data_IF_860388968772
#
_entry.id   IF_860388968772
#
_cell.length_a   1.000
_cell.length_b   1.000
_cell.length_c   1.000
_cell.angle_alpha   90.00
_cell.angle_beta   90.00
_cell.angle_gamma   90.00
#
_symmetry.space_group_name_H-M   'P 1'
#
loop_
_entity.id
_entity.type
_entity.pdbx_description
1 polymer ?
#
# COMPACT_ATOMS: atom_id res chain seq x y z
N UNK A 1 25.73 -63.44 -8.22
CA UNK A 1 26.09 -63.94 -9.38
C UNK A 1 25.79 -62.57 -10.55
N UNK A 2 27.69 -62.11 -10.74
CA UNK A 2 27.24 -60.86 -11.88
C UNK A 2 26.39 -59.82 -12.15
N UNK A 3 26.46 -58.60 -11.66
CA UNK A 3 27.50 -57.12 -11.93
C UNK A 3 27.54 -57.63 -13.48
N UNK A 4 27.38 -56.46 -14.05
CA UNK A 4 28.11 -55.14 -14.35
C UNK A 4 27.17 -53.98 -15.65
N UNK A 5 27.72 -52.98 -15.35
CA UNK A 5 27.70 -51.85 -15.74
C UNK A 5 28.53 -51.08 -16.71
N UNK A 6 28.55 -50.17 -17.17
CA UNK A 6 28.45 -49.46 -19.06
C UNK A 6 29.71 -49.26 -19.44
N UNK A 7 29.97 -48.97 -20.59
CA UNK A 7 30.38 -48.52 -21.50
C UNK A 7 30.29 -46.94 -22.21
N UNK A 8 31.07 -45.96 -21.94
CA UNK A 8 31.14 -44.61 -22.82
C UNK A 8 32.11 -44.99 -24.08
N UNK A 9 32.13 -44.34 -25.55
CA UNK A 9 32.42 -43.42 -25.30
C UNK A 9 32.36 -42.36 -26.89
N UNK A 10 33.30 -41.34 -27.05
CA UNK A 10 32.78 -40.03 -27.93
C UNK A 10 34.00 -40.49 -29.48
N UNK A 11 33.35 -39.59 -30.55
CA UNK A 11 34.65 -39.25 -31.17
C UNK A 11 34.08 -39.62 -32.65
N UNK A 12 33.20 -38.24 -33.33
CA UNK A 12 34.29 -37.59 -34.34
C UNK A 12 34.26 -37.89 -35.94
N UNK A 13 33.55 -37.37 -36.60
CA UNK A 13 34.45 -36.66 -38.43
C UNK A 13 33.10 -35.71 -38.95
N UNK A 14 34.40 -34.98 -39.41
CA UNK A 14 33.95 -33.45 -39.81
C UNK A 14 33.64 -33.06 -41.11
N UNK A 15 32.88 -32.16 -41.73
CA UNK A 15 33.12 -31.47 -43.18
C UNK A 15 32.71 -31.73 -44.18
N UNK A 16 31.52 -31.18 -45.20
CA UNK A 16 31.61 -30.07 -45.96
C UNK A 16 30.65 -28.87 -46.48
N UNK A 17 30.84 -27.94 -46.69
CA UNK A 17 29.88 -26.91 -47.21
C UNK A 17 29.00 -27.12 -48.13
N UNK A 18 28.35 -26.27 -48.85
CA UNK A 18 28.96 -25.51 -49.41
C UNK A 18 28.10 -23.32 -49.39
N UNK A 19 28.93 -22.91 -49.44
CA UNK A 19 28.96 -20.96 -49.25
C UNK A 19 28.18 -20.38 -50.57
N UNK A 20 27.03 -19.16 -50.41
CA UNK A 20 27.37 -18.24 -51.27
C UNK A 20 26.00 -17.13 -49.96
N UNK A 21 26.55 -16.55 -49.65
CA UNK A 21 26.91 -14.69 -50.08
C UNK A 21 25.98 -13.72 -50.26
N UNK A 22 25.03 -12.55 -49.52
CA UNK A 22 25.52 -11.29 -49.68
C UNK A 22 24.80 -10.39 -47.85
N UNK A 23 25.36 -9.42 -47.86
CA UNK A 23 25.06 -9.22 -46.36
C UNK A 23 23.96 -7.63 -46.32
N UNK A 24 23.72 -7.39 -45.68
CA UNK A 24 22.78 -6.13 -45.68
C UNK A 24 23.25 -5.41 -44.26
N UNK A 25 24.18 -5.04 -44.01
CA UNK A 25 24.48 -3.94 -42.74
C UNK A 25 23.10 -2.93 -43.06
N UNK A 26 22.64 -2.57 -41.71
CA UNK A 26 21.94 -1.19 -41.73
C UNK A 26 22.73 -0.83 -40.10
N UNK A 27 23.18 0.00 -40.41
CA UNK A 27 24.05 1.01 -39.36
C UNK A 27 22.45 2.08 -38.94
N UNK A 28 22.05 1.87 -37.70
CA UNK A 28 21.33 2.81 -36.99
C UNK A 28 21.65 3.87 -36.09
N UNK A 29 22.21 4.83 -36.58
CA UNK A 29 23.01 5.93 -35.18
C UNK A 29 22.19 6.18 -34.39
N UNK A 30 22.54 6.31 -32.87
CA UNK A 30 21.30 6.60 -31.96
C UNK A 30 20.98 8.18 -32.28
N UNK A 31 19.64 8.59 -32.51
CA UNK A 31 19.29 9.37 -31.70
C UNK A 31 18.18 9.58 -30.56
N UNK A 32 18.68 10.49 -29.84
CA UNK A 32 18.05 10.97 -28.97
C UNK A 32 16.52 9.94 -28.60
N UNK A 33 16.09 9.72 -28.04
CA UNK A 33 14.83 9.44 -27.76
C UNK A 33 14.20 11.12 -27.06
N UNK A 34 13.36 11.67 -27.60
CA UNK A 34 12.60 12.80 -27.49
C UNK A 34 11.32 11.96 -26.45
N UNK A 35 11.40 13.14 -25.57
CA UNK A 35 10.20 12.55 -24.24
C UNK A 35 9.08 12.48 -25.05
N UNK A 36 8.14 11.32 -24.72
CA UNK A 36 7.11 10.98 -25.02
C UNK A 36 5.94 12.33 -24.64
N UNK A 37 5.45 13.28 -25.44
CA UNK A 37 4.19 14.44 -25.53
C UNK A 37 3.10 13.10 -24.40
N UNK A 38 2.70 13.71 -23.55
CA UNK A 38 1.24 13.37 -23.40
C UNK A 38 0.31 13.99 -24.14
N UNK A 39 -0.63 12.98 -25.06
CA UNK A 39 -1.77 13.40 -25.45
C UNK A 39 -2.82 13.01 -24.73
N UNK A 40 -3.56 14.42 -24.69
CA UNK A 40 -4.79 14.02 -24.01
C UNK A 40 -5.85 13.62 -25.19
N UNK A 41 -6.01 12.39 -25.42
CA UNK A 41 -6.73 11.89 -25.77
C UNK A 41 -8.17 11.48 -25.67
N UNK A 42 -8.95 12.85 -26.43
CA UNK A 42 -10.48 13.43 -26.08
C UNK A 42 -11.54 12.15 -25.90
N UNK A 43 -12.17 11.27 -24.63
CA UNK A 43 -12.56 10.10 -24.46
C UNK A 43 -13.11 9.20 -25.63
N UNK A 44 -12.73 8.59 -26.31
CA UNK A 44 -13.07 7.42 -27.03
C UNK A 44 -14.01 6.49 -26.05
N UNK A 45 -15.42 6.47 -26.67
CA UNK A 45 -16.39 5.93 -26.11
C UNK A 45 -15.95 4.61 -26.96
N UNK A 46 -15.11 3.76 -26.15
CA UNK A 46 -15.06 2.36 -27.17
C UNK A 46 -15.91 1.24 -26.84
N UNK A 47 -16.93 1.58 -27.89
CA UNK A 47 -17.86 0.79 -28.35
C UNK A 47 -17.22 -0.62 -28.35
N UNK A 48 -17.38 -1.83 -27.85
CA UNK A 48 -16.91 -3.17 -28.11
C UNK A 48 -15.30 -3.46 -28.02
N UNK A 49 -14.95 -3.35 -26.94
CA UNK A 49 -13.59 -3.56 -26.37
C UNK A 49 -13.53 -4.84 -26.52
N UNK A 50 -13.95 -5.91 -27.59
CA UNK A 50 -13.25 -7.60 -27.16
C UNK A 50 -12.44 -7.86 -26.40
N UNK A 51 -11.25 -7.07 -26.75
CA UNK A 51 -9.98 -7.59 -25.23
C UNK A 51 -10.84 -7.30 -23.79
N UNK A 52 -11.33 -6.19 -23.64
CA UNK A 52 -11.94 -6.15 -22.50
C UNK A 52 -12.86 -7.13 -21.88
N UNK A 53 -13.74 -7.47 -22.99
CA UNK A 53 -14.44 -8.57 -22.39
C UNK A 53 -14.07 -9.92 -22.03
N UNK A 54 -13.20 -10.52 -22.81
CA UNK A 54 -12.13 -11.37 -22.76
C UNK A 54 -11.52 -11.14 -21.23
N UNK A 55 -10.96 -9.88 -21.07
CA UNK A 55 -10.21 -9.75 -19.52
C UNK A 55 -11.24 -9.79 -18.46
N UNK A 56 -12.50 -9.47 -18.58
CA UNK A 56 -13.74 -9.56 -17.42
C UNK A 56 -13.91 -10.95 -17.49
N UNK A 57 -14.12 -12.15 -18.46
CA UNK A 57 -14.30 -13.20 -18.17
C UNK A 57 -12.94 -13.89 -17.77
N UNK A 58 -12.29 -13.88 -17.62
CA UNK A 58 -10.89 -14.37 -17.30
C UNK A 58 -10.72 -13.80 -15.84
N UNK A 59 -11.84 -12.81 -15.32
CA UNK A 59 -12.21 -12.74 -14.30
C UNK A 59 -13.56 -13.63 -13.67
N UNK A 60 -14.09 -14.24 -13.85
CA UNK A 60 -15.31 -14.64 -13.88
C UNK A 60 -16.69 -13.75 -14.00
N UNK A 61 -16.19 -12.41 -14.66
CA UNK A 61 -17.08 -11.21 -14.92
C UNK A 61 -17.49 -11.11 -16.71
N UNK A 62 -18.95 -11.97 -17.06
CA UNK A 62 -19.51 -12.51 -18.61
C UNK A 62 -20.10 -11.29 -18.83
N UNK A 63 -19.72 -10.42 -19.48
CA UNK A 63 -20.53 -9.24 -20.14
C UNK A 63 -21.96 -9.27 -20.85
N UNK A 64 -22.96 -9.13 -20.58
CA UNK A 64 -23.98 -9.07 -21.13
C UNK A 64 -24.52 -8.15 -21.88
N UNK A 65 -24.25 -7.00 -22.01
CA UNK A 65 -24.87 -5.93 -22.84
C UNK A 65 -23.49 -4.89 -23.14
N UNK A 66 -23.01 -4.16 -22.31
CA UNK A 66 -22.29 -3.08 -22.51
C UNK A 66 -21.55 -3.61 -21.39
N UNK A 67 -20.08 -2.64 -21.25
CA UNK A 67 -18.69 -2.24 -20.68
C UNK A 67 -18.26 -1.13 -20.48
N UNK A 68 -18.05 -0.20 -19.78
CA UNK A 68 -17.73 1.21 -20.06
C UNK A 68 -16.37 1.01 -18.91
N UNK A 69 -15.32 1.49 -19.76
CA UNK A 69 -13.96 1.36 -18.80
C UNK A 69 -13.56 3.27 -18.94
N UNK A 70 -12.83 3.27 -17.75
CA UNK A 70 -12.18 4.71 -17.38
C UNK A 70 -13.09 5.88 -17.44
N UNK A 71 -14.27 5.79 -17.46
CA UNK A 71 -15.16 6.83 -17.80
C UNK A 71 -14.63 7.69 -16.54
N UNK A 72 -14.75 9.02 -17.33
CA UNK A 72 -14.15 10.12 -16.21
C UNK A 72 -15.97 10.75 -15.65
N UNK A 73 -15.45 11.41 -14.22
CA UNK A 73 -16.61 12.47 -13.46
C UNK A 73 -17.72 12.33 -14.38
N UNK A 74 -17.60 13.53 -15.35
CA UNK A 74 -18.76 13.67 -16.00
C UNK A 74 -19.65 12.64 -16.83
N UNK A 75 -19.22 12.02 -17.23
CA UNK A 75 -19.62 10.66 -18.09
C UNK A 75 -19.74 10.05 -16.97
N UNK A 76 -19.70 9.54 -16.01
CA UNK A 76 -20.42 8.93 -15.02
C UNK A 76 -21.56 9.15 -14.93
N UNK A 77 -21.22 11.05 -14.13
CA UNK A 77 -22.65 11.77 -13.93
C UNK A 77 -23.93 10.95 -15.03
N UNK A 78 -23.56 11.42 -16.10
CA UNK A 78 -24.49 11.17 -17.47
C UNK A 78 -25.10 9.78 -17.20
N UNK A 79 -24.32 8.69 -16.55
CA UNK A 79 -24.80 7.19 -16.50
C UNK A 79 -25.50 7.44 -15.09
N UNK A 80 -25.65 8.49 -14.41
CA UNK A 80 -26.55 8.60 -12.75
C UNK A 80 -25.53 8.42 -12.28
N UNK A 81 -24.39 8.67 -12.01
CA UNK A 81 -23.49 8.59 -10.70
C UNK A 81 -23.71 9.67 -9.87
N UNK A 82 -24.24 9.24 -8.31
CA UNK A 82 -24.67 10.18 -7.63
C UNK A 82 -23.23 10.25 -6.67
N UNK A 83 -23.14 11.46 -5.59
CA UNK A 83 -22.40 11.59 -4.43
C UNK A 83 -23.10 10.59 -3.58
N UNK A 84 -22.59 9.42 -3.23
CA UNK A 84 -23.27 8.68 -1.74
C UNK A 84 -22.93 9.51 -0.20
N UNK A 85 -23.47 8.93 0.85
CA UNK A 85 -23.02 9.66 2.04
C UNK A 85 -21.83 8.85 2.38
N UNK A 86 -21.03 9.32 2.76
CA UNK A 86 -20.27 8.81 3.84
C UNK A 86 -20.30 7.84 5.16
N UNK A 87 -20.01 6.63 4.62
CA UNK A 87 -20.31 5.53 6.12
C UNK A 87 -18.95 5.26 6.58
N UNK A 88 -18.87 4.90 7.41
CA UNK A 88 -17.73 4.54 8.39
C UNK A 88 -18.08 3.14 9.52
N UNK A 89 -16.94 2.08 9.62
CA UNK A 89 -17.24 1.12 10.36
C UNK A 89 -17.48 -0.61 10.18
N UNK A 90 -17.79 -0.50 8.86
CA UNK A 90 -18.38 -1.51 7.81
C UNK A 90 -17.44 -2.78 8.11
N UNK A 91 -17.96 -4.12 7.49
CA UNK A 91 -17.23 -4.98 8.79
C UNK A 91 -16.45 -5.37 7.74
N UNK A 92 -14.72 -5.98 8.06
CA UNK A 92 -13.97 -6.17 6.71
C UNK A 92 -13.55 -7.45 7.50
N UNK A 93 -13.29 -8.53 6.20
CA UNK A 93 -13.28 -9.49 6.49
C UNK A 93 -11.81 -9.90 5.80
N UNK A 94 -10.58 -10.89 5.97
CA UNK A 94 -9.80 -10.53 5.50
C UNK A 94 -8.90 -11.99 5.47
N UNK A 95 -8.62 -12.46 4.50
CA UNK A 95 -7.89 -14.09 4.32
C UNK A 95 -6.76 -13.61 4.06
N UNK A 96 -5.48 -14.74 4.04
CA UNK A 96 -3.96 -14.32 4.40
C UNK A 96 -3.46 -12.92 5.04
N UNK A 97 -4.11 -12.70 6.09
CA UNK A 97 -3.02 -11.83 6.85
C UNK A 97 -2.64 -11.80 7.92
N UNK A 98 -1.35 -12.07 8.60
CA UNK A 98 -0.41 -12.42 9.92
C UNK A 98 -1.33 -12.32 11.06
N UNK A 99 -1.61 -13.26 11.73
CA UNK A 99 -2.57 -13.89 13.32
C UNK A 99 -1.85 -12.53 14.13
N UNK A 100 -2.81 -12.10 14.87
CA UNK A 100 -2.36 -10.93 15.98
C UNK A 100 -2.73 -9.70 16.19
N UNK A 101 -4.39 -9.93 15.55
CA UNK A 101 -5.08 -8.52 16.23
C UNK A 101 -5.42 -7.91 14.84
N UNK A 102 -6.41 -8.30 13.81
CA UNK A 102 -7.26 -7.56 12.67
C UNK A 102 -8.13 -7.71 12.43
N UNK A 103 -8.96 -7.61 11.20
CA UNK A 103 -10.21 -8.01 10.56
C UNK A 103 -10.55 -9.28 10.78
N UNK A 104 -12.13 -9.65 10.93
CA UNK A 104 -12.28 -11.12 11.22
C UNK A 104 -11.98 -12.21 10.03
N UNK A 105 -11.77 -13.11 10.44
CA UNK A 105 -10.59 -13.77 9.28
C UNK A 105 -11.67 -14.86 8.37
N UNK A 106 -11.67 -14.75 7.06
CA UNK A 106 -12.77 -15.69 5.81
C UNK A 106 -11.76 -16.59 5.63
N UNK A 107 -12.51 -17.99 5.12
CA UNK A 107 -11.84 -18.75 5.09
C UNK A 107 -11.98 -18.78 3.49
N UNK A 108 -10.95 -19.87 2.90
CA UNK A 108 -10.77 -19.80 1.46
C UNK A 108 -12.33 -20.77 0.72
N UNK A 109 -12.98 -21.18 1.43
CA UNK A 109 -14.30 -21.93 0.48
C UNK A 109 -14.95 -21.08 0.57
N UNK A 110 -15.33 -20.34 1.63
CA UNK A 110 -16.20 -18.98 1.84
C UNK A 110 -15.94 -17.79 0.88
N UNK A 111 -14.68 -17.40 0.91
CA UNK A 111 -14.19 -16.24 -0.40
C UNK A 111 -14.48 -16.93 -1.58
N UNK A 112 -13.90 -17.86 -1.87
CA UNK A 112 -14.42 -18.23 -3.48
C UNK A 112 -15.63 -18.53 -3.59
N UNK A 113 -16.68 -18.90 -2.79
CA UNK A 113 -18.55 -19.12 -2.67
C UNK A 113 -18.70 -17.88 -2.91
N UNK A 114 -18.58 -16.73 -2.34
CA UNK A 114 -18.89 -15.11 -2.32
C UNK A 114 -18.35 -14.61 -3.58
N UNK A 115 -16.89 -15.28 -4.18
CA UNK A 115 -16.56 -14.30 -5.43
C UNK A 115 -17.31 -15.05 -6.49
N UNK A 116 -17.44 -16.21 -6.37
CA UNK A 116 -18.55 -16.75 -7.50
C UNK A 116 -20.14 -15.99 -7.05
N UNK A 117 -20.58 -15.90 -6.51
CA UNK A 117 -22.22 -15.09 -6.46
C UNK A 117 -22.11 -13.69 -6.20
N UNK A 118 -20.57 -12.71 -6.48
CA UNK A 118 -20.71 -12.03 -6.32
C UNK A 118 -20.67 -11.48 -8.24
N UNK A 119 -19.71 -12.50 -8.83
CA UNK A 119 -18.87 -12.35 -10.30
C UNK A 119 -20.48 -12.74 -11.13
N UNK A 120 -21.27 -13.94 -10.55
CA UNK A 120 -22.48 -14.28 -11.27
C UNK A 120 -23.46 -13.04 -10.96
N UNK A 121 -23.92 -11.94 -10.44
CA UNK A 121 -24.60 -11.24 -9.68
C UNK A 121 -24.21 -9.71 -10.80
N UNK A 122 -23.10 -9.40 -10.97
CA UNK A 122 -22.28 -8.40 -11.90
C UNK A 122 -22.41 -9.07 -13.37
N UNK A 123 -22.41 -10.06 -13.39
CA UNK A 123 -22.59 -10.57 -14.88
C UNK A 123 -24.21 -10.97 -15.33
N UNK A 124 -24.77 -10.99 -14.47
CA UNK A 124 -26.47 -10.64 -14.85
C UNK A 124 -26.85 -9.01 -15.14
N UNK A 125 -26.15 -8.20 -14.46
CA UNK A 125 -26.52 -6.42 -14.94
C UNK A 125 -25.70 -6.53 -15.84
N UNK A 126 -26.86 -5.68 -16.68
CA UNK A 126 -26.87 -4.79 -18.31
C UNK A 126 -25.38 -3.88 -18.46
N UNK A 127 -25.21 -3.14 -17.51
CA UNK A 127 -24.30 -2.26 -17.64
C UNK A 127 -22.96 -2.07 -16.75
N UNK A 128 -22.01 -2.73 -16.88
CA UNK A 128 -20.69 -3.01 -16.22
C UNK A 128 -19.83 -1.89 -16.35
N UNK A 129 -19.36 -0.84 -15.23
CA UNK A 129 -18.38 0.34 -15.37
C UNK A 129 -17.07 -0.92 -14.63
N UNK A 130 -16.01 -0.26 -15.93
CA UNK A 130 -14.59 -0.59 -15.41
C UNK A 130 -13.76 0.77 -15.21
N UNK A 131 -12.91 0.86 -14.02
CA UNK A 131 -11.83 1.86 -13.87
C UNK A 131 -10.56 0.99 -13.91
N UNK A 132 -9.88 1.13 -14.71
CA UNK A 132 -8.30 1.09 -14.57
C UNK A 132 -7.58 1.74 -13.90
N UNK A 133 -6.69 1.37 -12.25
CA UNK A 133 -5.85 2.60 -12.00
C UNK A 133 -4.72 2.17 -11.17
N UNK A 134 -3.96 2.29 -10.40
CA UNK A 134 -2.92 1.55 -9.52
C UNK A 134 -2.95 2.39 -8.18
N UNK A 135 -2.43 1.73 -7.29
CA UNK A 135 -2.29 2.04 -5.74
C UNK A 135 -0.57 2.57 -6.08
N UNK A 136 -0.34 3.63 -4.95
CA UNK A 136 1.34 4.03 -5.49
C UNK A 136 1.31 5.36 -6.63
N UNK A 137 1.70 6.26 -6.19
CA UNK A 137 1.91 7.24 -6.82
C UNK A 137 3.18 6.99 -7.95
N UNK A 138 3.84 5.92 -7.59
CA UNK A 138 5.19 5.63 -8.20
C UNK A 138 5.01 4.52 -9.69
N UNK A 139 5.60 4.60 -10.83
CA UNK A 139 5.16 3.18 -11.44
C UNK A 139 5.80 2.31 -11.31
N UNK A 140 7.22 2.73 -10.53
CA UNK A 140 8.60 1.60 -10.51
C UNK A 140 7.56 0.48 -9.03
N UNK A 141 7.09 0.81 -8.23
CA UNK A 141 6.67 0.24 -7.53
C UNK A 141 5.12 -0.32 -6.83
N UNK A 142 3.99 0.65 -7.94
CA UNK A 142 2.60 0.67 -8.09
C UNK A 142 1.81 -0.64 -8.44
N UNK A 143 0.76 -0.77 -7.67
CA UNK A 143 -0.02 -1.62 -8.03
C UNK A 143 -1.33 -1.62 -8.81
N UNK A 144 -1.27 -2.21 -9.90
CA UNK A 144 -1.98 -2.01 -10.90
C UNK A 144 -3.26 -2.62 -10.66
N UNK A 145 -4.48 -1.66 -10.49
CA UNK A 145 -6.03 -2.12 -9.80
C UNK A 145 -6.70 -2.39 -10.76
N UNK A 146 -7.85 -3.11 -11.26
CA UNK A 146 -8.78 -3.19 -12.40
C UNK A 146 -10.13 -2.68 -11.32
N UNK A 147 -10.94 -1.71 -11.34
CA UNK A 147 -12.83 -1.89 -10.36
C UNK A 147 -13.69 -2.34 -11.64
N UNK A 148 -14.35 -3.29 -10.89
CA UNK A 148 -15.47 -3.87 -11.65
C UNK A 148 -16.56 -3.43 -10.96
N UNK A 149 -17.21 -2.34 -11.16
CA UNK A 149 -18.92 -2.30 -10.67
C UNK A 149 -20.06 -2.40 -11.55
N UNK A 150 -20.71 -2.69 -10.53
CA UNK A 150 -22.64 -2.72 -11.13
C UNK A 150 -22.94 -1.69 -11.11
N UNK A 151 -22.33 -0.55 -10.74
CA UNK A 151 -23.02 0.81 -10.13
C UNK A 151 -21.84 2.02 -10.48
N UNK A 152 -22.30 3.13 -11.21
CA UNK A 152 -21.27 4.51 -11.48
C UNK A 152 -20.99 5.61 -10.59
N UNK A 153 -22.30 5.55 -9.60
CA UNK A 153 -21.45 5.89 -8.11
C UNK A 153 -20.30 5.29 -7.46
N UNK A 154 -20.11 3.93 -7.34
CA UNK A 154 -19.49 3.78 -6.79
C UNK A 154 -18.20 3.74 -7.29
N UNK A 155 -18.46 3.40 -8.95
CA UNK A 155 -17.24 3.80 -9.66
C UNK A 155 -16.18 5.23 -9.41
N UNK A 156 -17.45 6.01 -9.68
CA UNK A 156 -16.85 7.66 -9.28
C UNK A 156 -16.58 7.62 -7.87
N UNK A 157 -16.78 7.16 -6.89
CA UNK A 157 -16.15 7.22 -5.33
C UNK A 157 -14.53 6.92 -5.34
N UNK A 158 -14.97 5.51 -5.45
CA UNK A 158 -13.43 4.94 -5.61
C UNK A 158 -11.98 5.07 -6.56
N UNK A 159 -12.34 5.43 -8.32
CA UNK A 159 -11.84 5.90 -9.25
C UNK A 159 -11.02 7.48 -8.10
N UNK A 160 -11.69 8.09 -7.66
CA UNK A 160 -10.91 9.18 -7.26
C UNK A 160 -9.91 8.85 -5.85
N UNK A 161 -9.80 7.93 -5.44
CA UNK A 161 -8.59 6.94 -4.74
C UNK A 161 -8.11 6.35 -5.21
N UNK A 162 -7.72 6.27 -6.95
CA UNK A 162 -6.12 5.14 -7.26
C UNK A 162 -6.31 6.59 -7.91
N UNK A 163 -4.66 6.49 -8.24
CA UNK A 163 -3.71 6.91 -9.42
C UNK A 163 -4.27 6.34 -10.79
N UNK A 164 -3.92 7.44 -12.08
CA UNK A 164 -4.11 7.05 -13.16
C UNK A 164 -3.23 6.41 -13.90
N UNK A 165 -3.31 5.65 -14.31
CA UNK A 165 -2.46 4.74 -14.94
C UNK A 165 -2.15 4.49 -16.47
N UNK A 166 -1.09 4.30 -17.19
CA UNK A 166 -1.57 4.06 -18.72
C UNK A 166 -2.16 3.34 -19.61
N UNK A 167 -3.06 3.44 -20.70
CA UNK A 167 -3.73 2.89 -21.25
C UNK A 167 -3.14 1.10 -21.50
N UNK A 168 -3.93 -0.17 -20.83
CA UNK A 168 -3.33 -1.44 -21.52
C UNK A 168 -2.18 -2.07 -19.95
N UNK A 169 -1.33 -1.05 -19.07
CA UNK A 169 -0.89 -0.91 -17.68
C UNK A 169 -1.45 -2.46 -17.05
N UNK A 170 -2.92 -2.31 -16.54
CA UNK A 170 -3.26 -3.36 -15.61
C UNK A 170 -3.80 -4.48 -16.82
N UNK A 171 -3.63 -5.00 -17.72
CA UNK A 171 -3.22 -5.95 -18.92
C UNK A 171 -2.51 -7.04 -18.96
N UNK A 172 -1.15 -5.66 -18.83
CA UNK A 172 0.24 -6.43 -19.24
C UNK A 172 0.66 -6.48 -17.70
N UNK A 173 0.06 -6.12 -16.50
CA UNK A 173 0.75 -6.34 -15.47
C UNK A 173 0.71 -8.36 -14.78
N UNK A 174 1.68 -9.00 -14.54
CA UNK A 174 1.96 -9.92 -14.09
C UNK A 174 1.21 -10.44 -12.57
N UNK A 175 0.78 -9.50 -11.73
CA UNK A 175 -0.17 -9.35 -10.32
C UNK A 175 -0.96 -8.13 -10.11
N UNK A 176 -2.41 -7.89 -11.20
CA UNK A 176 -3.23 -7.16 -10.82
C UNK A 176 -4.12 -7.12 -9.83
N UNK A 177 -3.88 -6.35 -9.24
CA UNK A 177 -5.26 -6.31 -7.99
C UNK A 177 -6.72 -6.40 -8.49
N UNK A 178 -7.83 -6.87 -8.16
CA UNK A 178 -9.03 -6.67 -8.60
C UNK A 178 -10.47 -6.41 -7.43
N UNK A 179 -11.19 -5.45 -8.28
CA UNK A 179 -11.80 -5.31 -6.89
C UNK A 179 -13.47 -5.50 -7.19
N UNK A 180 -14.24 -5.97 -6.89
CA UNK A 180 -15.31 -6.52 -7.44
C UNK A 180 -16.43 -5.68 -6.18
N UNK A 181 -17.43 -4.31 -7.17
CA UNK A 181 -18.24 -3.89 -6.67
C UNK A 181 -19.91 -4.64 -6.71
N UNK A 182 -20.47 -5.11 -5.68
CA UNK A 182 -21.49 -5.34 -6.59
C UNK A 182 -22.76 -4.86 -4.98
N UNK A 183 -23.08 -3.41 -5.54
CA UNK A 183 -24.22 -2.40 -4.96
C UNK A 183 -25.42 -3.27 -4.74
N UNK A 184 -26.16 -3.79 -5.85
CA UNK A 184 -27.41 -4.14 -5.81
C UNK A 184 -27.32 -5.74 -5.32
N UNK A 185 -26.27 -6.41 -4.91
CA UNK A 185 -26.04 -7.86 -4.58
C UNK A 185 -27.60 -8.15 -3.05
N UNK A 186 -28.06 -9.16 -3.31
CA UNK A 186 -28.64 -9.47 -2.07
C UNK A 186 -28.14 -9.43 -0.82
N UNK A 187 -28.49 -9.06 0.70
CA UNK A 187 -27.76 -8.64 1.57
C UNK A 187 -27.76 -10.17 2.67
N UNK A 188 -28.78 -11.35 2.47
CA UNK A 188 -28.71 -13.04 2.64
C UNK A 188 -27.34 -13.37 2.45
N UNK A 189 -26.25 -12.42 1.21
CA UNK A 189 -24.82 -12.94 1.39
C UNK A 189 -24.28 -13.28 2.33
N UNK A 190 -24.55 -12.27 3.29
CA UNK A 190 -23.44 -11.80 4.76
C UNK A 190 -23.63 -13.04 5.51
N UNK A 191 -25.24 -13.47 5.47
CA UNK A 191 -25.28 -14.58 6.56
C UNK A 191 -24.57 -15.71 5.83
N UNK A 192 -24.42 -15.97 4.99
CA UNK A 192 -24.04 -17.58 4.17
C UNK A 192 -22.21 -17.37 4.24
N UNK A 193 -21.51 -16.25 5.09
CA UNK A 193 -20.24 -16.00 5.42
C UNK A 193 -20.44 -16.02 6.61
N UNK A 194 -21.32 -16.43 7.90
CA UNK A 194 -21.18 -16.02 9.40
C UNK A 194 -21.47 -14.49 9.69
N UNK A 195 -21.41 -12.88 8.71
CA UNK A 195 -21.86 -12.49 9.33
C UNK A 195 -23.53 -12.25 10.18
N UNK A 196 -23.52 -12.23 11.20
CA UNK A 196 -24.73 -12.00 11.64
C UNK A 196 -25.70 -11.32 10.92
N UNK A 197 -27.16 -11.47 11.79
CA UNK A 197 -28.18 -10.31 10.75
C UNK A 197 -28.17 -8.90 10.88
N UNK A 198 -26.62 -8.82 11.44
CA UNK A 198 -26.46 -7.11 11.80
C UNK A 198 -25.68 -6.78 10.57
N UNK A 199 -26.28 -5.95 9.51
CA UNK A 199 -25.72 -4.44 8.50
C UNK A 199 -26.54 -4.60 7.42
N UNK A 200 -27.60 -4.18 7.54
CA UNK A 200 -28.35 -4.03 5.77
C UNK A 200 -27.23 -2.48 4.46
N UNK A 201 -26.65 -2.56 5.58
CA UNK A 201 -25.50 -1.53 4.73
C UNK A 201 -24.38 -2.15 4.02
N UNK A 202 -24.07 -3.32 4.21
CA UNK A 202 -23.01 -3.91 3.27
C UNK A 202 -21.69 -4.15 4.20
N UNK A 203 -20.51 -5.14 3.34
CA UNK A 203 -19.44 -5.38 3.96
C UNK A 203 -18.60 -5.69 2.88
N UNK A 204 -17.41 -5.65 3.79
CA UNK A 204 -16.16 -5.50 2.68
C UNK A 204 -15.26 -7.05 2.89
N UNK A 205 -14.88 -7.85 2.11
CA UNK A 205 -14.09 -9.08 2.26
C UNK A 205 -12.94 -8.80 0.99
N UNK A 206 -11.40 -9.49 1.63
CA UNK A 206 -10.33 -9.17 1.17
C UNK A 206 -9.67 -10.27 0.77
N UNK A 207 -8.83 -11.30 0.10
CA UNK A 207 -8.16 -12.31 -0.38
C UNK A 207 -6.78 -11.78 -0.89
N UNK A 208 -5.79 -11.51 0.06
CA UNK A 208 -4.45 -11.37 0.28
C UNK A 208 -3.36 -12.24 -1.23
N UNK A 209 -3.94 -13.66 -0.81
CA UNK A 209 -3.46 -14.35 -1.95
C UNK A 209 -3.82 -14.38 -3.08
N UNK A 210 -5.14 -13.94 -3.88
CA UNK A 210 -5.83 -14.03 -4.86
C UNK A 210 -5.41 -12.27 -5.09
N UNK A 211 -4.73 -11.33 -4.82
CA UNK A 211 -4.97 -10.12 -4.61
C UNK A 211 -6.14 -9.77 -5.42
N UNK A 212 -7.29 -9.68 -4.25
CA UNK A 212 -8.96 -9.57 -4.59
C UNK A 212 -9.39 -9.32 -3.27
N UNK A 213 -10.58 -7.75 -3.82
CA UNK A 213 -11.13 -7.31 -2.87
C UNK A 213 -12.77 -7.40 -3.28
N UNK A 214 -13.52 -7.50 -2.47
CA UNK A 214 -15.09 -7.67 -2.78
C UNK A 214 -15.43 -6.53 -1.85
N UNK A 215 -16.59 -5.50 -2.60
CA UNK A 215 -17.30 -4.69 -1.86
C UNK A 215 -18.83 -5.13 -2.11
N UNK A 216 -19.45 -4.99 -1.16
CA UNK A 216 -21.30 -5.69 -1.68
C UNK A 216 -21.85 -4.38 -1.03
N UNK A 217 -22.64 -4.34 -1.27
CA UNK A 217 -24.08 -3.29 -1.06
C UNK A 217 -23.48 -2.22 -1.24
N UNK A 218 -23.13 -1.13 0.18
CA UNK A 218 -22.76 0.56 0.83
C UNK A 218 -21.47 -0.10 0.46
N UNK A 219 -20.79 -0.98 1.18
CA UNK A 219 -19.65 -0.79 1.57
C UNK A 219 -18.16 0.31 0.80
N UNK A 220 -18.79 0.57 -0.71
CA UNK A 220 -18.02 1.61 -1.18
C UNK A 220 -17.97 2.80 -0.62
N UNK A 221 -19.32 3.27 -0.06
CA UNK A 221 -19.05 4.43 0.80
C UNK A 221 -18.19 4.60 2.18
N UNK A 222 -17.51 3.85 2.65
CA UNK A 222 -16.71 3.84 3.62
C UNK A 222 -15.37 3.48 3.01
N UNK A 223 -14.61 4.55 2.73
CA UNK A 223 -13.46 4.89 2.16
C UNK A 223 -12.22 4.63 3.30
N UNK A 224 -12.80 4.79 4.29
CA UNK A 224 -11.27 4.47 5.35
C UNK A 224 -11.07 2.76 5.41
N UNK A 225 -12.40 1.95 5.68
CA UNK A 225 -12.32 0.64 5.57
C UNK A 225 -11.64 0.20 4.25
N UNK A 226 -12.25 0.32 2.87
CA UNK A 226 -12.04 0.30 1.84
C UNK A 226 -10.56 0.40 1.54
N UNK A 227 -9.67 1.69 1.45
CA UNK A 227 -7.92 2.09 1.83
C UNK A 227 -7.59 1.12 2.73
N UNK A 228 -8.12 0.90 3.71
CA UNK A 228 -7.63 -0.19 4.72
C UNK A 228 -7.06 -1.32 3.79
N UNK A 229 -7.75 -2.03 3.27
CA UNK A 229 -8.35 -3.15 2.99
C UNK A 229 -7.35 -3.24 1.57
N UNK A 230 -7.50 -1.91 0.57
CA UNK A 230 -6.75 -2.23 -0.68
C UNK A 230 -4.95 -1.44 -0.26
N UNK A 231 -4.61 -1.23 0.97
CA UNK A 231 -3.19 -1.29 1.47
C UNK A 231 -3.05 -2.50 1.98
N UNK A 232 -3.93 -3.51 2.76
CA UNK A 232 -3.60 -4.43 3.17
C UNK A 232 -3.33 -5.78 1.76
N UNK A 233 -4.19 -5.38 0.83
CA UNK A 233 -3.97 -6.37 -0.72
C UNK A 233 -3.13 -5.83 -1.53
N UNK A 234 -2.27 -4.48 -1.46
CA UNK A 234 -1.29 -3.76 -1.87
C UNK A 234 0.20 -4.15 -1.58
N UNK A 235 0.54 -3.74 -0.03
CA UNK A 235 1.48 -4.27 0.25
C UNK A 235 2.47 -5.58 0.32
N UNK A 236 2.26 -6.65 -0.12
CA UNK A 236 2.94 -7.64 -0.26
C UNK A 236 3.45 -7.67 -1.83
N UNK A 237 2.63 -7.00 -2.77
CA UNK A 237 3.50 -6.35 -4.45
C UNK A 237 4.45 -5.27 -4.24
N UNK A 238 3.89 -4.06 -3.79
CA UNK A 238 4.77 -3.36 -3.25
C UNK A 238 6.28 -3.31 -3.10
N UNK A 239 5.77 -4.75 -1.78
CA UNK A 239 7.42 -4.91 -0.99
C UNK A 239 7.92 -6.15 -2.06
N UNK A 240 7.50 -6.84 -2.66
CA UNK A 240 8.17 -7.53 -4.29
C UNK A 240 8.76 -6.81 -5.00
N UNK A 241 7.97 -5.78 -5.34
CA UNK A 241 8.32 -4.62 -6.64
C UNK A 241 9.50 -3.78 -5.75
N UNK A 242 10.21 -3.61 -4.50
CA UNK A 242 11.22 -2.92 -3.42
C UNK A 242 10.90 -1.69 -3.22
N UNK A 243 9.36 -1.35 -3.14
CA UNK A 243 8.84 -0.21 -2.13
C UNK A 243 8.32 -0.93 -0.82
N UNK A 244 9.19 -0.02 0.15
CA UNK A 244 8.76 0.12 1.71
C UNK A 244 7.45 0.39 1.83
N UNK A 245 6.25 -0.18 2.06
CA UNK A 245 5.08 0.43 2.34
C UNK A 245 4.86 0.90 3.74
N UNK A 246 4.29 1.76 4.43
CA UNK A 246 4.62 2.54 5.57
C UNK A 246 3.46 2.94 6.08
N UNK A 247 2.85 3.14 7.35
CA UNK A 247 2.15 3.88 8.24
C UNK A 247 2.27 5.13 8.55
N UNK A 248 3.42 6.01 7.90
CA UNK A 248 3.28 7.23 8.21
C UNK A 248 2.78 8.32 7.77
N UNK A 249 3.17 9.69 8.76
CA UNK A 249 2.60 10.74 7.49
C UNK A 249 3.73 11.61 7.56
N UNK A 250 3.89 12.65 6.46
CA UNK A 250 4.97 12.92 5.58
C UNK A 250 4.86 14.91 6.06
N UNK A 251 5.85 15.09 6.16
CA UNK A 251 5.95 16.64 6.69
C UNK A 251 7.39 17.05 5.67
N UNK A 252 6.61 18.36 5.27
CA UNK A 252 7.32 19.04 4.45
C UNK A 252 7.71 20.34 4.72
N UNK A 253 9.31 20.67 4.96
CA UNK A 253 9.87 21.58 5.40
C UNK A 253 10.73 22.56 4.15
N UNK A 254 10.24 23.49 3.33
CA UNK A 254 10.97 23.79 2.87
C UNK A 254 11.17 22.76 1.66
N UNK A 255 12.53 22.35 1.42
CA UNK A 255 13.09 21.33 0.37
C UNK A 255 13.16 19.66 1.39
N UNK A 256 13.23 19.94 2.39
CA UNK A 256 13.31 18.52 3.10
C UNK A 256 11.88 17.98 3.42
N UNK A 257 12.19 16.90 3.41
CA UNK A 257 11.34 15.53 3.68
C UNK A 257 11.15 14.78 4.93
N UNK A 258 10.38 14.76 5.78
CA UNK A 258 10.33 13.94 7.29
C UNK A 258 9.25 13.25 7.10
N UNK A 259 9.46 11.92 7.48
CA UNK A 259 8.34 10.76 7.92
C UNK A 259 8.14 10.80 9.65
N UNK A 260 7.06 11.25 9.92
CA UNK A 260 6.47 11.11 10.86
C UNK A 260 5.80 10.01 11.25
N UNK A 261 6.03 8.72 12.23
CA UNK A 261 5.39 7.49 12.72
C UNK A 261 4.58 7.85 13.98
N UNK A 262 3.13 8.00 14.09
CA UNK A 262 2.47 8.65 15.21
C UNK A 262 0.97 7.43 15.67
N UNK A 263 0.75 7.47 16.24
CA UNK A 263 -1.01 7.01 16.48
C UNK A 263 -1.80 7.80 15.67
N UNK A 264 -2.91 7.59 15.53
CA UNK A 264 -3.88 8.63 14.74
C UNK A 264 -4.70 9.98 15.32
N UNK A 265 -4.59 9.21 16.64
CA UNK A 265 -4.89 10.55 17.80
C UNK A 265 -3.63 11.39 17.96
N UNK A 266 -2.52 11.32 17.64
CA UNK A 266 -1.27 12.49 17.45
C UNK A 266 -1.36 13.38 16.36
N UNK A 267 -1.71 12.39 15.21
CA UNK A 267 -1.59 13.63 13.79
C UNK A 267 -2.69 14.55 14.12
N UNK A 268 -4.04 14.87 14.91
CA UNK A 268 -4.78 15.39 15.01
C UNK A 268 -4.38 17.09 15.25
N UNK A 269 -3.51 16.65 16.26
CA UNK A 269 -2.56 17.73 16.91
C UNK A 269 -1.55 18.71 15.81
N UNK A 270 -1.16 17.71 14.78
CA UNK A 270 -0.50 18.35 14.15
C UNK A 270 -0.76 18.71 12.68
N UNK A 271 -2.42 18.55 12.41
CA UNK A 271 -2.74 18.33 10.82
C UNK A 271 -2.34 19.66 10.49
N UNK A 272 -2.16 20.42 10.77
CA UNK A 272 -1.77 21.97 9.66
C UNK A 272 -0.69 21.85 9.13
N UNK A 273 0.09 20.98 9.72
CA UNK A 273 1.69 20.85 9.20
C UNK A 273 1.88 19.23 8.64
N UNK A 274 0.94 18.34 8.82
CA UNK A 274 1.53 17.37 7.44
C UNK A 274 0.35 17.33 6.42
N UNK A 275 1.20 16.89 5.44
CA UNK A 275 0.60 16.59 3.79
C UNK A 275 -0.48 16.02 4.47
N UNK A 276 -1.96 16.38 3.73
CA UNK A 276 -2.91 16.06 4.23
C UNK A 276 -3.34 14.61 3.23
N UNK A 277 -2.94 13.19 4.20
CA UNK A 277 -3.56 11.98 3.75
C UNK A 277 -3.31 10.90 4.42
N UNK A 278 -4.31 10.83 4.43
CA UNK A 278 -5.16 9.17 5.34
C UNK A 278 -4.24 8.13 4.43
N UNK A 279 -3.49 8.65 3.32
CA UNK A 279 -3.29 7.57 1.97
C UNK A 279 -2.23 6.45 1.94
N UNK A 280 -1.41 6.72 3.61
CA UNK A 280 -0.30 5.90 3.61
C UNK A 280 0.76 6.36 2.89
N UNK A 281 2.41 5.66 3.17
CA UNK A 281 3.45 6.45 2.18
C UNK A 281 3.96 4.73 1.60
N UNK A 282 4.57 4.96 0.71
CA UNK A 282 5.69 3.97 -0.09
C UNK A 282 6.86 5.03 0.18
N UNK A 283 7.94 4.24 0.54
CA UNK A 283 9.59 4.85 0.46
C UNK A 283 10.16 3.64 -0.49
N UNK A 284 10.92 4.10 -1.54
CA UNK A 284 11.28 3.19 -2.62
C UNK A 284 12.93 4.15 -2.69
N UNK A 285 13.67 3.02 -3.78
CA UNK A 285 14.59 3.69 -3.82
C UNK A 285 15.25 4.71 -3.98
N UNK A 286 14.86 5.58 -5.16
CA UNK A 286 14.99 6.92 -5.24
C UNK A 286 13.99 8.37 -4.65
N UNK A 287 12.91 7.67 -3.62
CA UNK A 287 12.34 8.85 -3.18
C UNK A 287 10.80 7.79 -2.40
N UNK A 288 9.76 9.25 -2.40
CA UNK A 288 8.44 9.00 -1.68
C UNK A 288 7.34 9.00 -2.53
N UNK A 289 6.75 8.34 -2.49
CA UNK A 289 5.39 8.50 -2.93
C UNK A 289 3.83 7.86 -2.07
N UNK A 290 2.93 8.00 -2.22
CA UNK A 290 1.49 8.11 -1.84
C UNK A 290 0.89 6.83 -2.30
N UNK A 291 0.21 5.74 -1.03
CA UNK A 291 -0.50 4.86 -1.89
C UNK A 291 -1.85 5.12 -2.59
N UNK A 292 -2.27 6.11 -2.08
CA UNK A 292 -3.53 6.69 -3.15
C UNK A 292 -3.80 8.15 -3.06
N UNK A 293 -4.48 7.93 -3.89
CA UNK A 293 -4.52 10.07 -5.25
C UNK A 293 -4.80 10.92 -3.51
N UNK A 294 -3.83 11.92 -3.74
CA UNK A 294 -4.16 12.99 -2.03
C UNK A 294 -4.05 14.26 -3.19
N UNK A 295 -5.12 15.10 -3.32
CA UNK A 295 -5.32 16.23 -4.53
C UNK A 295 -3.83 17.21 -4.78
N UNK A 296 -2.59 17.03 -4.39
CA UNK A 296 -1.62 17.81 -4.34
C UNK A 296 -0.30 17.10 -5.10
N UNK A 297 0.81 17.32 -4.59
CA UNK A 297 2.27 16.35 -5.05
C UNK A 297 2.12 14.84 -4.22
N UNK A 298 2.64 14.57 -5.73
CA UNK A 298 2.41 12.72 -5.67
C UNK A 298 3.61 12.51 -5.70
N UNK A 299 4.72 12.76 -5.35
CA UNK A 299 6.22 12.22 -5.73
C UNK A 299 7.53 13.38 -4.74
N UNK A 300 7.72 12.94 -4.00
CA UNK A 300 8.92 13.32 -3.27
C UNK A 300 10.39 12.82 -3.17
N UNK A 301 11.22 13.50 -2.40
CA UNK A 301 12.59 13.45 -2.56
C UNK A 301 12.53 12.12 -1.55
N UNK A 302 14.05 11.57 -1.00
CA UNK A 302 14.19 11.09 -0.18
C UNK A 302 13.83 11.33 1.06
N UNK A 303 13.53 10.83 2.37
CA UNK A 303 13.29 11.33 3.76
C UNK A 303 14.54 12.25 4.17
N UNK A 304 15.02 13.02 4.64
CA UNK A 304 15.70 13.61 4.95
C UNK A 304 16.08 12.88 6.47
N UNK A 305 14.51 12.85 7.49
CA UNK A 305 14.74 12.26 8.76
C UNK A 305 13.58 11.51 8.81
N UNK A 306 13.25 10.55 10.07
CA UNK A 306 12.39 9.68 10.69
C UNK A 306 12.38 10.14 12.05
N UNK A 307 11.02 10.35 12.48
CA UNK A 307 10.34 10.37 13.76
C UNK A 307 9.71 8.97 13.91
N UNK A 308 9.83 8.44 14.88
CA UNK A 308 9.60 7.72 15.67
C UNK A 308 8.21 8.16 17.27
N UNK A 309 7.06 8.49 16.93
CA UNK A 309 6.91 9.02 17.94
C UNK A 309 5.84 8.13 19.25
N UNK A 310 6.27 8.37 20.29
CA UNK A 310 6.14 7.06 21.23
C UNK A 310 5.63 8.37 22.75
N UNK A 311 4.37 7.71 23.39
CA UNK A 311 3.57 8.22 24.39
C UNK A 311 4.47 7.48 25.59
N UNK A 312 4.96 8.62 26.27
CA UNK A 312 5.18 7.66 27.94
C UNK A 312 4.65 8.56 28.83
N UNK A 313 4.07 8.38 29.46
CA UNK A 313 3.76 8.98 30.70
C UNK A 313 4.35 8.72 31.92
N UNK A 314 5.43 7.60 32.25
CA UNK A 314 6.10 7.24 33.44
C UNK A 314 7.51 8.21 33.26
N UNK A 315 7.58 9.14 32.23
CA UNK A 315 8.70 9.86 32.21
C UNK A 315 10.33 9.47 31.81
N UNK A 316 10.72 8.04 31.48
CA UNK A 316 11.59 7.54 31.53
C UNK A 316 11.98 7.45 29.85
N UNK A 317 11.26 7.90 29.17
CA UNK A 317 11.80 8.02 27.75
C UNK A 317 11.67 9.70 27.67
N UNK A 318 12.87 9.57 26.99
CA UNK A 318 13.82 11.66 26.92
C UNK A 318 12.52 12.15 25.79
N UNK A 319 12.30 13.59 25.55
CA UNK A 319 11.94 14.31 24.74
C UNK A 319 12.08 14.29 23.22
N UNK A 320 13.57 14.06 23.21
CA UNK A 320 13.77 13.56 22.29
C UNK A 320 15.15 13.08 21.88
N UNK A 321 15.25 11.68 21.61
CA UNK A 321 16.81 11.03 21.12
C UNK A 321 16.84 10.47 19.54
N UNK A 322 18.35 10.76 19.24
CA UNK A 322 18.77 10.12 17.98
C UNK A 322 19.09 9.16 17.75
N UNK A 323 18.54 8.02 17.17
CA UNK A 323 18.42 6.75 17.45
C UNK A 323 19.66 5.96 16.05
N UNK A 324 20.02 5.14 16.38
CA UNK A 324 21.01 4.42 15.37
C UNK A 324 20.15 3.19 14.54
N UNK A 325 20.59 3.21 13.04
CA UNK A 325 19.20 2.38 12.56
C UNK A 325 18.98 1.04 12.86
N UNK A 326 19.70 0.52 13.78
CA UNK A 326 19.23 -0.80 14.76
C UNK A 326 18.15 -0.42 15.75
N UNK A 327 18.37 0.57 16.58
CA UNK A 327 17.38 0.63 17.75
C UNK A 327 16.49 1.65 16.82
N UNK A 328 16.32 2.14 15.39
CA UNK A 328 15.02 3.02 15.27
C UNK A 328 14.11 1.34 14.72
N UNK A 329 14.82 0.77 14.06
CA UNK A 329 13.95 -0.56 13.51
C UNK A 329 13.17 -1.50 14.79
N UNK A 330 14.04 -1.57 15.66
CA UNK A 330 13.23 -1.70 17.06
C UNK A 330 12.13 -0.79 17.72
N UNK A 331 12.41 0.18 17.88
CA UNK A 331 10.83 1.24 17.97
C UNK A 331 10.28 1.17 16.78
N UNK A 332 10.32 1.24 15.61
CA UNK A 332 9.34 0.43 14.64
C UNK A 332 8.48 -0.56 14.87
N UNK A 333 9.06 -1.54 15.07
CA UNK A 333 8.93 -3.14 15.66
C UNK A 333 8.16 -3.23 16.56
N UNK A 334 8.47 -2.16 17.50
CA UNK A 334 7.42 -2.73 18.92
C UNK A 334 6.60 -1.24 18.58
N UNK A 335 6.74 -0.40 18.32
CA UNK A 335 5.48 0.81 18.51
C UNK A 335 5.09 1.17 19.58
N UNK A 336 5.59 1.17 20.70
CA UNK A 336 5.19 1.66 21.97
C UNK A 336 4.26 2.82 22.41
N UNK A 337 3.58 2.43 22.97
CA UNK A 337 2.27 4.30 23.10
C UNK A 337 1.73 3.59 24.66
N UNK A 338 2.01 4.36 25.47
CA UNK A 338 1.61 4.27 26.66
C UNK A 338 0.96 2.57 27.61
N UNK A 339 2.21 1.77 27.38
CA UNK A 339 2.24 0.79 27.69
C UNK A 339 0.93 -0.48 26.69
N UNK A 340 0.99 -0.13 25.68
CA UNK A 340 0.35 -0.91 24.75
C UNK A 340 1.55 -0.96 23.08
N UNK A 341 1.53 -2.01 22.74
CA UNK A 341 2.50 -2.26 21.89
C UNK A 341 1.85 -2.34 20.39
N UNK A 342 1.96 -0.95 19.63
CA UNK A 342 1.58 -1.13 18.51
C UNK A 342 2.44 -1.43 17.14
N UNK A 343 2.85 -2.86 16.86
CA UNK A 343 3.96 -2.72 15.50
C UNK A 343 3.78 -2.45 14.61
N UNK A 344 4.82 -1.82 13.93
CA UNK A 344 5.02 -0.83 12.68
C UNK A 344 4.25 0.42 12.86
N UNK A 345 3.80 0.63 13.91
CA UNK A 345 2.86 1.79 13.72
C UNK A 345 1.30 1.50 13.23
N UNK A 346 0.79 0.27 12.85
CA UNK A 346 -0.12 -0.41 12.33
C UNK A 346 -0.90 -0.86 13.10
N UNK A 347 -2.24 -0.45 13.06
CA UNK A 347 -3.48 -1.02 13.89
C UNK A 347 -4.19 -1.86 12.98
N UNK A 348 -3.35 -2.45 11.25
CA UNK A 348 -4.66 -2.62 10.70
C UNK A 348 -4.12 -4.32 10.39
N UNK A 349 -4.83 -4.56 9.35
CA UNK A 349 -4.60 -6.08 8.47
C UNK A 349 -3.07 -6.24 8.25
N UNK A 350 -2.76 -6.77 9.12
CA UNK A 350 -1.24 -7.16 8.56
C UNK A 350 -0.64 -8.33 7.01
N UNK A 351 -0.63 -7.80 6.43
CA UNK A 351 -0.05 -8.70 5.15
C UNK A 351 1.53 -8.90 5.02
N UNK A 352 2.24 -7.73 5.72
CA UNK A 352 3.57 -8.54 5.53
C UNK A 352 3.86 -9.02 7.33
N UNK A 353 4.74 -9.83 7.46
CA UNK A 353 5.40 -9.73 8.89
C UNK A 353 5.92 -8.84 9.38
N UNK A 354 5.31 -7.85 10.41
CA UNK A 354 6.03 -6.76 11.12
C UNK A 354 7.70 -6.72 11.12
N UNK A 355 8.46 -8.20 11.28
CA UNK A 355 9.48 -8.28 11.56
C UNK A 355 10.58 -8.10 10.20
N UNK A 356 9.82 -8.47 9.27
CA UNK A 356 10.29 -8.18 7.66
C UNK A 356 10.43 -7.04 7.73
N UNK A 357 9.19 -6.23 7.37
CA UNK A 357 8.91 -4.88 6.95
C UNK A 357 10.23 -3.92 7.87
N UNK A 358 10.50 -4.38 9.43
CA UNK A 358 11.33 -3.49 10.19
C UNK A 358 12.96 -4.08 9.88
N UNK A 359 13.23 -5.46 9.74
CA UNK A 359 14.53 -5.30 8.80
C UNK A 359 14.66 -4.30 7.23
N UNK A 360 13.56 -4.67 6.46
CA UNK A 360 13.86 -3.48 5.40
C UNK A 360 13.88 -2.23 5.84
N UNK A 361 13.22 -1.50 6.32
CA UNK A 361 13.31 -0.31 6.94
C UNK A 361 14.73 0.06 7.75
N UNK A 362 14.97 -1.06 8.41
CA UNK A 362 16.52 -0.79 9.03
C UNK A 362 17.92 -0.46 7.60
N UNK A 363 17.56 -1.66 6.71
CA UNK A 363 18.67 -0.94 5.30
C UNK A 363 18.12 -0.33 5.06
N UNK A 364 17.45 0.02 4.92
CA UNK A 364 16.73 1.74 4.26
C UNK A 364 17.55 2.84 4.83
N UNK A 365 17.37 2.47 6.03
CA UNK A 365 17.72 3.71 7.22
C UNK A 365 19.05 3.67 6.99
N UNK A 366 20.10 2.24 6.76
CA UNK A 366 21.12 2.31 6.56
C UNK A 366 21.80 2.92 5.27
N UNK A 367 21.22 2.39 4.28
CA UNK A 367 21.68 2.32 2.97
C UNK A 367 21.52 4.11 2.62
N UNK A 368 20.59 4.43 2.69
CA UNK A 368 20.42 5.81 2.60
C UNK A 368 20.68 6.67 3.39
N UNK A 369 21.22 6.73 4.86
CA UNK A 369 21.60 7.72 5.93
C UNK A 369 20.80 8.38 6.38
N UNK A 370 19.91 7.94 6.49
CA UNK A 370 18.86 8.58 6.91
C UNK A 370 18.79 8.96 8.33
N UNK A 371 18.63 9.94 8.61
CA UNK A 371 18.54 9.98 10.53
C UNK A 371 17.29 9.99 10.97
N UNK A 372 17.25 8.98 12.44
CA UNK A 372 16.28 8.41 12.61
C UNK A 372 16.30 9.23 13.99
N UNK A 373 14.84 9.43 14.98
CA UNK A 373 14.68 9.90 16.13
C UNK A 373 13.48 9.22 16.87
N UNK A 374 13.46 9.32 17.77
CA UNK A 374 12.54 8.95 19.16
C UNK A 374 12.04 10.28 19.78
N UNK A 375 10.55 10.11 20.05
CA UNK A 375 9.92 11.81 19.84
C UNK A 375 8.90 10.89 20.78
N UNK A 376 9.36 11.74 22.35
CA UNK A 376 8.54 11.31 23.98
C UNK A 376 7.18 12.36 23.63
N UNK A 377 6.41 12.08 23.32
CA UNK A 377 4.57 13.16 23.24
C UNK A 377 4.51 13.20 24.98
N UNK A 378 4.96 13.92 25.25
CA UNK A 378 5.04 14.02 26.74
C UNK A 378 3.78 15.10 26.86
N UNK A 379 2.72 14.22 27.61
CA UNK A 379 1.50 14.84 27.74
C UNK A 379 0.21 13.23 27.51
N UNK A 380 -0.13 13.11 28.58
CA UNK A 380 -0.94 11.63 28.81
C UNK A 380 -2.35 12.12 28.01
N UNK A 381 -2.17 11.75 27.02
CA UNK A 381 -3.74 11.19 25.79
C UNK A 381 -4.26 12.72 25.16
N UNK A 382 -3.97 13.55 25.68
CA UNK A 382 -4.64 14.75 25.24
C UNK A 382 -3.42 16.43 25.16
N UNK A 383 -2.19 16.13 24.81
CA UNK A 383 -1.39 17.76 24.78
C UNK A 383 -0.15 17.61 24.05
N UNK A 384 -0.29 17.01 22.87
CA UNK A 384 0.47 17.33 22.19
C UNK A 384 0.15 19.25 21.17
N UNK A 385 0.97 19.77 21.56
CA UNK A 385 1.06 21.38 21.33
C UNK A 385 1.46 21.12 19.83
N UNK A 386 1.17 21.15 18.40
CA UNK A 386 1.12 20.83 17.25
C UNK A 386 2.86 21.71 16.67
N UNK A 387 2.77 23.03 17.78
CA UNK A 387 4.02 24.03 17.80
C UNK A 387 5.31 23.81 18.61
N UNK A 388 5.27 22.49 19.67
CA UNK A 388 6.12 21.85 19.92
C UNK A 388 7.17 21.04 19.35
N UNK A 389 6.34 19.97 18.73
CA UNK A 389 6.85 19.10 17.34
C UNK A 389 6.89 20.00 16.20
N UNK A 390 6.80 20.88 15.58
CA UNK A 390 6.96 21.94 14.85
C UNK A 390 8.85 22.84 15.17
N UNK A 391 8.70 23.14 16.55
CA UNK A 391 10.24 23.63 16.81
C UNK A 391 11.00 22.06 16.99
N UNK A 392 10.69 21.28 17.30
CA UNK A 392 11.78 20.10 17.37
C UNK A 392 12.02 19.36 16.27
N UNK A 393 11.50 19.50 14.85
CA UNK A 393 11.78 19.27 13.76
C UNK A 393 12.32 20.40 13.01
N UNK A 394 12.66 21.43 13.08
CA UNK A 394 13.04 22.74 13.09
C UNK A 394 14.44 22.43 13.80
N UNK A 395 14.71 22.55 15.18
CA UNK A 395 16.30 22.16 15.70
C UNK A 395 16.79 21.10 15.22
N UNK A 396 16.01 19.94 14.73
CA UNK A 396 16.94 18.92 14.54
C UNK A 396 16.78 18.77 12.88
N UNK A 397 16.25 19.34 12.07
CA UNK A 397 16.95 20.12 10.79
C UNK A 397 18.25 20.64 10.66
N UNK A 398 18.69 21.73 11.84
CA UNK A 398 19.61 22.69 12.36
C UNK A 398 20.33 21.82 12.74
N UNK A 399 20.33 21.01 13.19
CA UNK A 399 21.07 19.70 13.89
C UNK A 399 21.45 20.42 15.59
N UNK A 400 20.79 21.17 15.70
CA UNK A 400 20.64 21.82 17.29
C UNK A 400 19.75 21.43 18.69
N UNK A 401 19.93 20.28 18.60
CA UNK A 401 19.36 19.42 19.60
C UNK A 401 19.38 19.92 21.19
N UNK A 402 18.32 19.70 21.51
CA UNK A 402 18.69 20.54 22.93
C UNK A 402 18.83 19.61 23.66
N UNK A 403 19.36 19.39 24.93
CA UNK A 403 19.99 18.50 25.78
C UNK A 403 18.87 18.36 26.71
N UNK A 404 18.60 16.64 27.32
CA UNK A 404 17.82 16.18 27.84
C UNK A 404 17.63 16.97 29.58
N UNK A 405 16.43 17.46 30.08
CA UNK A 405 16.38 17.53 31.38
C UNK A 405 15.43 16.55 31.60
N UNK A 406 16.16 15.75 32.81
CA UNK A 406 15.08 14.49 33.64
C UNK A 406 14.16 15.73 34.58
N UNK A 407 12.89 14.90 34.84
CA UNK A 407 11.96 15.83 35.55
C UNK A 407 12.24 15.28 37.01
N UNK A 408 12.97 15.77 37.83
CA UNK A 408 13.08 15.90 38.95
C UNK A 408 12.13 15.13 40.36
N UNK A 409 11.60 14.45 40.17
CA UNK A 409 11.05 13.66 41.70
C UNK A 409 10.86 12.13 41.76
N UNK A 410 11.88 11.05 41.09
CA UNK A 410 11.70 9.95 41.78
C UNK A 410 13.39 9.81 42.27
N UNK A 411 13.61 9.17 43.63
CA UNK A 411 14.41 8.68 44.26
C UNK A 411 15.22 7.90 43.32
N UNK A 412 16.82 8.29 43.51
CA UNK A 412 18.04 7.29 43.36
C UNK A 412 18.01 6.11 42.55
N UNK A 413 17.70 5.79 41.59
CA UNK A 413 18.38 4.19 40.92
C UNK A 413 18.91 4.47 40.27
N UNK A 414 20.51 3.52 40.02
CA UNK A 414 21.31 3.75 39.44
C UNK A 414 21.41 4.22 37.61
N UNK A 415 21.70 5.07 36.89
CA UNK A 415 21.83 5.10 35.78
C UNK A 415 22.35 3.89 35.14
N UNK A 416 21.90 3.11 34.66
CA UNK A 416 21.74 2.14 33.31
C UNK A 416 22.14 2.79 32.11
N UNK A 417 23.89 3.39 32.23
CA UNK A 417 24.32 3.77 31.10
C UNK A 417 24.04 2.39 30.35
N UNK A 418 23.17 2.87 28.96
CA UNK A 418 23.19 1.71 27.81
C UNK A 418 24.55 1.74 27.48
N UNK A 419 25.99 1.53 27.76
CA UNK A 419 26.98 1.15 27.33
C UNK A 419 26.94 -0.33 27.16
N UNK A 420 25.88 -1.10 26.73
CA UNK A 420 26.24 -2.44 25.80
C UNK A 420 26.64 -2.25 24.69
N UNK A 421 27.55 -2.53 24.24
CA UNK A 421 27.99 -3.27 22.85
C UNK A 421 27.09 -4.12 22.80
N UNK A 422 26.14 -4.24 21.94
CA UNK A 422 25.29 -5.22 21.44
C UNK A 422 26.09 -5.44 20.26
N UNK A 423 27.14 -6.19 19.87
CA UNK A 423 27.12 -7.18 18.87
C UNK A 423 26.21 -8.15 18.52
N UNK A 424 25.47 -7.83 17.84
CA UNK A 424 24.55 -9.09 17.13
C UNK A 424 25.36 -9.64 15.72
N UNK A 425 26.29 -10.61 16.19
CA UNK A 425 26.98 -11.39 15.11
C UNK A 425 25.52 -11.81 14.06
N UNK A 426 25.02 -10.89 13.62
CA UNK A 426 24.38 -11.42 11.60
C UNK A 426 25.10 -12.05 10.86
N UNK A 427 25.71 -13.21 11.39
CA UNK A 427 26.25 -14.38 10.10
C UNK A 427 25.20 -14.70 9.13
N UNK A 428 26.14 -14.84 7.71
CA UNK A 428 24.54 -15.27 6.51
C UNK A 428 24.15 -16.50 6.54
#
# INVERSE_FOLDING_TARGET
>A
MKNFKPFFDESSFARSRPTSSNPFFFSSQRKFAASASVSQDEGRVIDYSYGLNLALAGKGVIVKDQAFLNLNSSQLQHKGATIAESLSGLPLLVRGHVPGGGPSEISKPHFTKLLKQVTNHISSISNIFVHDGAIGSSPKCDVKVRLISDNPSAMLSLSHMLWETPTRAVSQDSCPLTVYVATSISPGIGESIGLGSKENDGFIAADIERSSLILCGKAFSDSNTTKEALAALSWPVIFARGGLPLSARLLVSGDSVVLLFAPKRTFKSCRDLLVPSDAGVILYSNGLGFLFQTGGSNLFKLPASVFLASSDSSGVIPSVSKLSPGQAAYHFLAGYQNGKFIPAYNKGTWSIDPLELAKAFMSKLKDDQISSYLFNVNGGENNVNGKDFAKVVQSTLSENIPPFQAKSNLVTLPLLCYRNKITFNLSP
#
